data_IF_738169043346
#
_entry.id   IF_738169043346
#
_cell.length_a   1.000
_cell.length_b   1.000
_cell.length_c   1.000
_cell.angle_alpha   90.00
_cell.angle_beta   90.00
_cell.angle_gamma   90.00
#
_symmetry.space_group_name_H-M   'P 1'
#
loop_
_entity.id
_entity.type
_entity.pdbx_description
1 polymer ?
2 non-polymer ?
3 non-polymer ?
4 non-polymer ?
5 water ?
#
# COMPACT_ATOMS: atom_id res chain seq x y z
N UNK A 18 -19.74 -0.32 -8.52
CA UNK A 18 -18.47 -0.88 -7.95
C UNK A 18 -18.59 -2.39 -7.69
N UNK A 19 -17.47 -3.01 -7.32
CA UNK A 19 -17.44 -4.45 -7.04
C UNK A 19 -17.01 -4.77 -5.64
N UNK A 20 -15.88 -5.48 -5.52
CA UNK A 20 -15.29 -5.84 -4.23
C UNK A 20 -13.77 -5.74 -4.32
N UNK A 21 -13.11 -5.54 -3.16
CA UNK A 21 -11.66 -5.46 -3.10
C UNK A 21 -11.02 -6.50 -2.17
N UNK A 22 -9.91 -7.10 -2.59
CA UNK A 22 -9.16 -8.04 -1.74
C UNK A 22 -7.72 -7.52 -1.51
N UNK A 23 -7.42 -7.07 -0.28
CA UNK A 23 -6.05 -6.66 0.06
C UNK A 23 -5.12 -7.82 0.35
N UNK A 24 -3.90 -7.70 -0.19
CA UNK A 24 -2.91 -8.74 -0.26
C UNK A 24 -1.58 -8.10 0.07
N UNK A 25 -0.72 -8.85 0.76
CA UNK A 25 0.63 -8.38 1.07
C UNK A 25 1.65 -9.33 0.46
N UNK A 26 2.78 -8.78 0.06
CA UNK A 26 3.85 -9.63 -0.47
C UNK A 26 5.17 -9.08 0.03
N UNK A 27 6.17 -9.94 0.19
CA UNK A 27 7.45 -9.50 0.70
C UNK A 27 8.59 -9.72 -0.27
N UNK A 28 9.48 -8.74 -0.33
CA UNK A 28 10.75 -8.85 -1.03
C UNK A 28 11.79 -9.32 -0.04
N UNK A 29 12.23 -10.57 -0.15
CA UNK A 29 13.38 -11.05 0.62
C UNK A 29 14.53 -11.19 -0.36
N UNK A 30 15.73 -10.78 0.03
CA UNK A 30 16.86 -10.77 -0.88
C UNK A 30 18.00 -11.68 -0.40
N UNK A 31 18.76 -12.23 -1.34
CA UNK A 31 19.96 -13.02 -0.99
C UNK A 31 21.09 -12.71 -1.95
N UNK A 32 22.07 -11.95 -1.47
CA UNK A 32 23.21 -11.54 -2.29
C UNK A 32 22.74 -10.98 -3.65
N UNK A 33 21.79 -10.06 -3.59
CA UNK A 33 21.24 -9.43 -4.79
C UNK A 33 20.03 -10.15 -5.35
N UNK A 34 19.98 -11.47 -5.17
CA UNK A 34 18.82 -12.28 -5.59
C UNK A 34 17.59 -12.03 -4.74
N UNK A 35 16.44 -12.53 -5.21
CA UNK A 35 15.15 -12.32 -4.56
C UNK A 35 14.38 -13.65 -4.48
N UNK A 36 13.66 -13.84 -3.38
CA UNK A 36 12.92 -15.06 -3.16
C UNK A 36 11.58 -15.07 -3.91
N UNK A 37 11.37 -16.14 -4.68
CA UNK A 37 10.09 -16.43 -5.33
C UNK A 37 9.70 -17.86 -4.98
N UNK A 38 8.38 -18.11 -4.97
CA UNK A 38 7.82 -19.43 -4.68
C UNK A 38 6.89 -19.81 -5.80
N UNK A 39 6.88 -21.10 -6.12
CA UNK A 39 6.06 -21.62 -7.21
C UNK A 39 4.78 -22.15 -6.60
N UNK A 40 3.65 -21.66 -7.09
CA UNK A 40 2.35 -22.11 -6.59
C UNK A 40 2.15 -23.64 -6.73
N UNK A 41 1.59 -24.30 -5.69
CA UNK A 41 1.39 -25.75 -5.61
C UNK A 41 0.44 -26.34 -6.68
N UNK A 42 0.50 -27.66 -6.85
CA UNK A 42 -0.08 -28.40 -7.98
C UNK A 42 -1.59 -28.25 -8.25
N UNK A 43 -2.39 -28.00 -7.23
CA UNK A 43 -3.83 -27.82 -7.44
C UNK A 43 -4.27 -26.39 -7.15
N UNK A 44 -3.32 -25.48 -7.25
CA UNK A 44 -3.52 -24.07 -7.01
C UNK A 44 -4.18 -23.41 -8.22
N UNK A 45 -4.84 -22.28 -7.98
CA UNK A 45 -5.39 -21.46 -9.06
C UNK A 45 -4.28 -20.89 -9.97
N UNK A 46 -3.06 -20.80 -9.46
CA UNK A 46 -1.91 -20.38 -10.27
C UNK A 46 -0.79 -21.42 -10.26
N UNK A 47 -1.19 -22.69 -10.11
CA UNK A 47 -0.29 -23.84 -10.11
C UNK A 47 0.83 -23.75 -11.15
N UNK A 48 2.08 -23.80 -10.68
CA UNK A 48 3.25 -23.77 -11.55
C UNK A 48 3.88 -22.40 -11.75
N UNK A 49 3.14 -21.35 -11.42
CA UNK A 49 3.62 -19.98 -11.63
C UNK A 49 4.31 -19.40 -10.41
N UNK A 50 5.27 -18.51 -10.64
CA UNK A 50 6.15 -17.98 -9.58
C UNK A 50 5.69 -16.63 -9.09
N UNK A 51 5.79 -16.44 -7.78
CA UNK A 51 5.28 -15.25 -7.11
C UNK A 51 6.15 -14.96 -5.92
N UNK A 52 6.06 -13.72 -5.43
CA UNK A 52 6.63 -13.36 -4.15
C UNK A 52 5.76 -13.94 -3.04
N UNK A 53 6.37 -14.40 -1.94
CA UNK A 53 5.59 -14.92 -0.81
C UNK A 53 4.72 -13.86 -0.12
N UNK A 54 3.56 -14.27 0.39
CA UNK A 54 2.64 -13.37 1.08
C UNK A 54 1.25 -13.96 1.03
N UNK A 55 0.23 -13.13 1.19
CA UNK A 55 -1.13 -13.62 1.25
C UNK A 55 -2.11 -12.53 1.61
N UNK A 56 -3.35 -12.93 1.87
CA UNK A 56 -4.45 -12.02 2.18
C UNK A 56 -4.30 -11.40 3.56
N UNK A 57 -4.69 -10.13 3.70
CA UNK A 57 -4.83 -9.49 5.00
C UNK A 57 -6.14 -9.96 5.63
N UNK A 58 -6.06 -10.46 6.86
CA UNK A 58 -7.30 -10.86 7.56
C UNK A 58 -7.90 -9.66 8.30
N UNK A 59 -9.18 -9.73 8.63
CA UNK A 59 -9.82 -8.64 9.34
C UNK A 59 -9.14 -8.40 10.68
N UNK A 60 -8.98 -7.13 11.02
CA UNK A 60 -8.39 -6.74 12.28
C UNK A 60 -6.88 -6.57 12.26
N UNK A 61 -6.21 -7.14 11.28
CA UNK A 61 -4.75 -7.06 11.28
C UNK A 61 -4.18 -5.93 10.39
N UNK A 62 -3.04 -5.37 10.82
CA UNK A 62 -2.28 -4.42 10.01
C UNK A 62 -1.63 -5.18 8.85
N UNK A 63 -1.26 -4.47 7.75
CA UNK A 63 -0.59 -5.20 6.66
C UNK A 63 0.70 -5.92 7.10
N UNK A 64 1.45 -5.32 8.03
CA UNK A 64 2.67 -5.90 8.58
C UNK A 64 2.38 -7.19 9.39
N UNK A 65 1.27 -7.19 10.12
CA UNK A 65 0.89 -8.37 10.88
C UNK A 65 0.50 -9.49 9.94
N UNK A 66 -0.20 -9.13 8.87
CA UNK A 66 -0.62 -10.08 7.85
C UNK A 66 0.60 -10.73 7.20
N UNK A 67 1.56 -9.89 6.82
CA UNK A 67 2.75 -10.38 6.11
C UNK A 67 3.65 -11.23 7.01
N UNK A 68 3.87 -10.81 8.26
CA UNK A 68 4.65 -11.65 9.18
C UNK A 68 3.99 -13.01 9.35
N UNK A 69 2.66 -13.03 9.51
CA UNK A 69 1.95 -14.29 9.64
C UNK A 69 2.13 -15.14 8.37
N UNK A 70 1.81 -14.56 7.21
CA UNK A 70 1.91 -15.27 5.94
C UNK A 70 3.31 -15.87 5.70
N UNK A 71 4.35 -15.10 5.99
CA UNK A 71 5.73 -15.57 5.82
C UNK A 71 6.07 -16.74 6.75
N UNK A 72 5.57 -16.70 8.00
CA UNK A 72 5.73 -17.84 8.89
C UNK A 72 4.98 -19.05 8.35
N UNK A 73 3.72 -18.84 7.93
CA UNK A 73 2.93 -19.96 7.44
C UNK A 73 3.41 -20.52 6.09
N UNK A 74 3.96 -19.68 5.22
CA UNK A 74 4.44 -20.17 3.93
C UNK A 74 5.90 -20.66 3.93
N UNK A 75 6.73 -20.00 4.71
CA UNK A 75 8.19 -20.18 4.63
C UNK A 75 8.78 -20.82 5.89
N UNK A 76 8.01 -20.82 6.99
CA UNK A 76 8.50 -21.28 8.29
C UNK A 76 9.45 -20.32 9.01
N UNK A 77 9.51 -19.07 8.56
CA UNK A 77 10.42 -18.08 9.13
C UNK A 77 9.70 -17.02 9.97
N UNK A 78 10.43 -16.47 10.94
CA UNK A 78 9.94 -15.33 11.69
C UNK A 78 10.63 -14.07 11.19
N UNK A 79 9.86 -13.26 10.46
CA UNK A 79 10.40 -12.12 9.73
C UNK A 79 9.95 -10.80 10.35
N UNK A 80 10.78 -9.79 10.22
CA UNK A 80 10.40 -8.42 10.55
C UNK A 80 10.02 -7.77 9.24
N UNK A 81 8.91 -7.03 9.26
CA UNK A 81 8.41 -6.39 8.04
C UNK A 81 9.02 -4.98 7.99
N UNK A 82 9.74 -4.67 6.91
CA UNK A 82 10.39 -3.37 6.79
C UNK A 82 9.49 -2.42 6.03
N UNK A 83 10.12 -1.59 5.21
CA UNK A 83 9.54 -0.47 4.49
C UNK A 83 8.52 -0.91 3.41
N UNK A 84 7.38 -0.21 3.39
CA UNK A 84 6.43 -0.31 2.29
C UNK A 84 7.06 0.29 1.03
N UNK A 85 7.12 -0.51 -0.04
CA UNK A 85 7.81 -0.10 -1.25
C UNK A 85 6.90 0.24 -2.42
N UNK A 86 5.74 -0.42 -2.50
CA UNK A 86 4.88 -0.32 -3.68
C UNK A 86 3.47 -0.77 -3.36
N UNK A 87 2.48 -0.17 -4.01
CA UNK A 87 1.10 -0.66 -4.02
C UNK A 87 0.58 -0.70 -5.46
N UNK A 88 -0.04 -1.83 -5.80
CA UNK A 88 -0.54 -2.07 -7.15
C UNK A 88 -1.96 -2.61 -7.10
N UNK A 89 -2.76 -2.30 -8.11
CA UNK A 89 -4.10 -2.86 -8.21
C UNK A 89 -4.19 -3.83 -9.40
N UNK A 90 -5.02 -4.85 -9.25
CA UNK A 90 -5.37 -5.78 -10.34
C UNK A 90 -6.87 -5.76 -10.40
N UNK A 91 -7.43 -5.85 -11.60
CA UNK A 91 -8.87 -6.06 -11.77
C UNK A 91 -9.14 -7.43 -12.39
N UNK A 92 -10.02 -8.19 -11.75
CA UNK A 92 -10.57 -9.39 -12.37
C UNK A 92 -12.07 -9.23 -12.48
N UNK A 93 -12.53 -8.64 -13.56
CA UNK A 93 -13.92 -8.23 -13.69
C UNK A 93 -14.31 -7.24 -12.60
N UNK A 94 -15.38 -7.54 -11.87
CA UNK A 94 -15.82 -6.64 -10.80
C UNK A 94 -15.09 -6.82 -9.45
N UNK A 95 -14.05 -7.64 -9.41
CA UNK A 95 -13.25 -7.77 -8.19
C UNK A 95 -11.89 -7.08 -8.40
N UNK A 96 -11.49 -6.27 -7.42
CA UNK A 96 -10.16 -5.66 -7.40
C UNK A 96 -9.22 -6.30 -6.39
N UNK A 97 -7.95 -6.42 -6.76
CA UNK A 97 -6.89 -6.89 -5.84
C UNK A 97 -5.99 -5.71 -5.60
N UNK A 98 -5.73 -5.43 -4.32
CA UNK A 98 -4.77 -4.42 -3.93
C UNK A 98 -3.59 -5.11 -3.26
N UNK A 99 -2.41 -5.06 -3.89
CA UNK A 99 -1.17 -5.69 -3.36
C UNK A 99 -0.22 -4.66 -2.81
N UNK A 100 0.21 -4.90 -1.57
CA UNK A 100 1.20 -4.08 -0.91
C UNK A 100 2.48 -4.89 -0.83
N UNK A 101 3.56 -4.32 -1.35
CA UNK A 101 4.88 -4.98 -1.33
C UNK A 101 5.75 -4.35 -0.26
N UNK A 102 6.22 -5.19 0.67
CA UNK A 102 7.12 -4.76 1.72
C UNK A 102 8.54 -5.34 1.55
N UNK A 103 9.53 -4.51 1.83
CA UNK A 103 10.90 -4.97 1.94
C UNK A 103 11.06 -5.80 3.24
N UNK A 104 11.63 -7.01 3.12
CA UNK A 104 11.95 -7.84 4.28
C UNK A 104 13.45 -7.97 4.36
N UNK A 105 14.06 -7.24 5.29
CA UNK A 105 15.51 -7.26 5.49
C UNK A 105 15.94 -8.32 6.52
N UNK A 106 15.12 -8.53 7.54
CA UNK A 106 15.51 -9.36 8.67
C UNK A 106 14.50 -10.47 8.98
N UNK A 107 15.04 -11.67 9.16
CA UNK A 107 14.26 -12.82 9.54
C UNK A 107 15.12 -13.85 10.25
N UNK A 108 14.45 -14.72 10.99
CA UNK A 108 15.09 -15.83 11.66
C UNK A 108 14.66 -17.08 10.94
N UNK A 109 15.65 -17.92 10.62
CA UNK A 109 15.45 -19.19 9.94
C UNK A 109 15.81 -19.08 8.47
N UNK A 110 15.65 -20.17 7.74
CA UNK A 110 15.81 -20.10 6.29
C UNK A 110 14.54 -20.62 5.66
N UNK A 111 13.98 -19.85 4.70
CA UNK A 111 12.74 -20.20 4.01
C UNK A 111 12.71 -21.65 3.55
N UNK A 112 11.60 -22.33 3.82
CA UNK A 112 11.37 -23.68 3.30
C UNK A 112 9.98 -23.78 2.66
N UNK A 113 9.85 -24.67 1.68
CA UNK A 113 8.65 -24.76 0.86
C UNK A 113 7.45 -25.43 1.56
N UNK A 114 6.86 -24.75 2.54
CA UNK A 114 5.74 -25.30 3.31
C UNK A 114 4.42 -25.25 2.53
N UNK A 115 4.34 -24.30 1.61
CA UNK A 115 3.11 -24.02 0.87
C UNK A 115 3.38 -24.21 -0.62
N UNK A 116 4.44 -23.54 -1.08
CA UNK A 116 4.82 -23.59 -2.48
C UNK A 116 5.38 -24.95 -2.84
N UNK A 117 5.24 -25.32 -4.11
CA UNK A 117 5.86 -26.53 -4.68
C UNK A 117 7.38 -26.47 -4.50
N UNK A 118 7.93 -25.26 -4.65
CA UNK A 118 9.37 -25.04 -4.69
C UNK A 118 9.68 -23.58 -4.42
N UNK A 119 10.83 -23.32 -3.80
CA UNK A 119 11.35 -21.95 -3.63
C UNK A 119 12.66 -21.80 -4.39
N UNK A 120 12.90 -20.60 -4.91
CA UNK A 120 14.16 -20.31 -5.62
C UNK A 120 14.55 -18.86 -5.39
N UNK A 121 15.85 -18.63 -5.18
CA UNK A 121 16.40 -17.27 -5.19
C UNK A 121 16.85 -16.92 -6.60
N UNK A 122 16.24 -15.91 -7.20
CA UNK A 122 16.57 -15.54 -8.57
C UNK A 122 17.16 -14.14 -8.65
N UNK A 123 17.88 -13.86 -9.72
CA UNK A 123 18.24 -12.50 -10.04
C UNK A 123 16.96 -11.81 -10.46
N UNK A 124 16.68 -10.65 -9.86
CA UNK A 124 15.42 -9.93 -10.08
C UNK A 124 15.18 -9.59 -11.55
N UNK A 125 16.24 -9.39 -12.32
CA UNK A 125 16.12 -9.03 -13.73
C UNK A 125 15.62 -10.21 -14.57
N UNK A 126 15.73 -11.41 -14.01
CA UNK A 126 15.24 -12.63 -14.66
C UNK A 126 13.75 -12.90 -14.42
N UNK A 127 13.13 -12.11 -13.54
CA UNK A 127 11.69 -12.20 -13.25
C UNK A 127 10.80 -12.24 -14.51
N UNK A 128 11.05 -11.33 -15.46
CA UNK A 128 10.32 -11.28 -16.72
C UNK A 128 10.39 -12.53 -17.62
N UNK A 129 11.45 -13.33 -17.49
CA UNK A 129 11.61 -14.54 -18.30
C UNK A 129 11.03 -15.78 -17.61
N UNK A 130 10.64 -15.61 -16.35
CA UNK A 130 10.03 -16.69 -15.57
C UNK A 130 8.55 -16.82 -15.89
N UNK A 131 8.00 -18.01 -15.68
CA UNK A 131 6.57 -18.19 -15.72
C UNK A 131 5.93 -17.49 -14.51
N UNK A 132 5.56 -16.23 -14.70
CA UNK A 132 4.89 -15.47 -13.64
C UNK A 132 3.41 -15.26 -14.00
N UNK A 133 2.55 -15.00 -13.00
CA UNK A 133 1.13 -14.77 -13.27
C UNK A 133 0.92 -13.61 -14.23
N UNK A 134 -0.07 -13.74 -15.12
CA UNK A 134 -0.39 -12.73 -16.11
C UNK A 134 -0.52 -11.34 -15.48
N UNK A 135 -1.21 -11.29 -14.34
CA UNK A 135 -1.42 -10.04 -13.60
C UNK A 135 -0.12 -9.45 -13.05
N UNK A 136 0.79 -10.31 -12.63
CA UNK A 136 2.09 -9.87 -12.10
C UNK A 136 2.98 -9.27 -13.19
N UNK A 137 2.92 -9.87 -14.38
CA UNK A 137 3.69 -9.39 -15.53
C UNK A 137 3.36 -7.93 -15.87
N UNK A 138 2.10 -7.58 -15.77
CA UNK A 138 1.64 -6.24 -16.17
C UNK A 138 2.18 -5.14 -15.26
N UNK A 139 2.57 -5.51 -14.03
CA UNK A 139 3.09 -4.55 -13.04
C UNK A 139 4.61 -4.66 -12.85
N UNK A 140 5.27 -5.41 -13.73
CA UNK A 140 6.68 -5.76 -13.60
C UNK A 140 7.63 -4.56 -13.61
N UNK A 141 7.34 -3.58 -14.44
CA UNK A 141 8.13 -2.34 -14.50
C UNK A 141 8.16 -1.63 -13.14
N UNK A 142 7.02 -1.63 -12.45
CA UNK A 142 6.89 -1.02 -11.13
C UNK A 142 7.65 -1.81 -10.07
N UNK A 143 7.61 -3.13 -10.17
CA UNK A 143 8.39 -4.01 -9.29
C UNK A 143 9.92 -3.78 -9.45
N UNK A 144 10.38 -3.69 -10.69
CA UNK A 144 11.79 -3.38 -10.97
C UNK A 144 12.21 -2.06 -10.30
N UNK A 145 11.42 -1.01 -10.51
CA UNK A 145 11.66 0.31 -9.92
C UNK A 145 11.73 0.27 -8.39
N UNK A 146 10.90 -0.55 -7.77
CA UNK A 146 10.84 -0.67 -6.31
C UNK A 146 12.01 -1.50 -5.77
N UNK A 147 12.55 -2.36 -6.63
CA UNK A 147 13.71 -3.18 -6.32
C UNK A 147 15.04 -2.44 -6.59
N UNK A 148 14.95 -1.28 -7.26
CA UNK A 148 16.12 -0.46 -7.58
C UNK A 148 16.81 -0.85 -8.87
N UNK A 149 16.03 -1.35 -9.83
CA UNK A 149 16.58 -1.86 -11.08
C UNK A 149 16.29 -0.96 -12.29
N UNK A 150 16.89 -1.28 -13.43
CA UNK A 150 16.63 -0.62 -14.71
C UNK A 150 16.82 0.89 -14.64
N UNK B 18 -15.97 -13.26 7.67
CA UNK B 18 -16.19 -11.91 7.07
C UNK B 18 -14.98 -11.48 6.26
N UNK B 19 -15.19 -10.65 5.24
CA UNK B 19 -14.08 -10.14 4.43
C UNK B 19 -14.47 -9.05 3.46
N UNK B 20 -14.74 -7.85 4.00
CA UNK B 20 -15.11 -6.69 3.18
C UNK B 20 -14.13 -5.55 3.39
N UNK B 21 -13.71 -4.91 2.29
CA UNK B 21 -12.66 -3.90 2.31
C UNK B 21 -12.91 -2.73 1.35
N UNK B 22 -12.64 -1.52 1.84
CA UNK B 22 -12.63 -0.30 1.02
C UNK B 22 -11.21 0.32 1.02
N UNK B 23 -10.49 0.21 -0.12
CA UNK B 23 -9.19 0.86 -0.24
C UNK B 23 -9.33 2.34 -0.54
N UNK B 24 -8.54 3.13 0.18
CA UNK B 24 -8.61 4.57 0.16
C UNK B 24 -7.20 5.11 -0.05
N UNK B 25 -7.07 6.18 -0.83
CA UNK B 25 -5.82 6.89 -0.98
C UNK B 25 -5.93 8.26 -0.36
N UNK B 26 -4.82 8.72 0.19
CA UNK B 26 -4.76 9.99 0.86
C UNK B 26 -3.42 10.63 0.51
N UNK B 27 -3.46 11.93 0.28
CA UNK B 27 -2.24 12.69 -0.01
C UNK B 27 -1.71 13.48 1.16
N UNK B 28 -0.40 13.37 1.40
CA UNK B 28 0.36 14.35 2.19
C UNK B 28 0.90 15.47 1.29
N UNK B 29 0.12 16.53 1.11
CA UNK B 29 0.59 17.70 0.35
C UNK B 29 1.48 18.52 1.27
N UNK B 30 2.70 18.68 0.84
CA UNK B 30 3.72 19.30 1.67
C UNK B 30 4.20 20.55 1.02
N UNK B 31 4.23 21.63 1.80
CA UNK B 31 4.67 22.91 1.32
C UNK B 31 5.09 23.79 2.48
N UNK B 32 6.34 24.24 2.45
CA UNK B 32 6.91 25.16 3.43
C UNK B 32 6.84 24.63 4.86
N UNK B 33 6.99 23.32 5.00
CA UNK B 33 6.96 22.70 6.31
C UNK B 33 5.55 22.42 6.80
N UNK B 34 4.56 22.72 5.96
CA UNK B 34 3.16 22.49 6.32
C UNK B 34 2.53 21.35 5.52
N UNK B 35 1.40 20.89 6.05
CA UNK B 35 0.61 19.84 5.44
C UNK B 35 -0.83 20.34 5.26
N UNK B 36 -1.45 19.93 4.15
CA UNK B 36 -2.79 20.36 3.79
C UNK B 36 -3.84 19.41 4.37
N UNK B 37 -4.87 20.01 4.96
CA UNK B 37 -5.87 19.26 5.66
C UNK B 37 -7.24 19.91 5.33
N UNK B 38 -8.27 19.08 5.16
CA UNK B 38 -9.59 19.55 4.75
C UNK B 38 -10.65 19.18 5.76
N UNK B 39 -11.57 20.10 6.02
CA UNK B 39 -12.61 19.86 7.01
C UNK B 39 -13.82 19.23 6.34
N UNK B 40 -14.10 18.00 6.76
CA UNK B 40 -15.24 17.21 6.28
C UNK B 40 -16.54 18.00 6.38
N UNK B 41 -17.45 17.82 5.40
CA UNK B 41 -18.76 18.48 5.41
C UNK B 41 -19.58 18.17 6.67
N UNK B 42 -20.42 19.13 7.07
CA UNK B 42 -21.23 19.02 8.28
C UNK B 42 -22.49 18.19 7.99
N UNK B 48 -17.14 18.84 12.20
CA UNK B 48 -16.30 18.51 11.05
C UNK B 48 -14.90 18.09 11.46
N UNK B 49 -14.57 16.83 11.17
CA UNK B 49 -13.20 16.36 11.37
C UNK B 49 -12.30 16.86 10.24
N UNK B 50 -11.00 16.92 10.54
CA UNK B 50 -9.99 17.32 9.57
C UNK B 50 -9.30 16.08 9.00
N UNK B 51 -9.39 15.93 7.69
CA UNK B 51 -8.86 14.74 7.02
C UNK B 51 -7.82 15.15 6.00
N UNK B 52 -6.98 14.19 5.57
CA UNK B 52 -6.10 14.38 4.42
C UNK B 52 -6.93 14.22 3.15
N UNK B 53 -6.63 15.03 2.11
CA UNK B 53 -7.44 14.90 0.90
C UNK B 53 -7.17 13.60 0.17
N UNK B 54 -8.17 13.11 -0.55
CA UNK B 54 -8.02 11.89 -1.33
C UNK B 54 -9.37 11.23 -1.38
N UNK B 55 -9.41 9.91 -1.56
CA UNK B 55 -10.67 9.22 -1.63
C UNK B 55 -10.53 7.77 -2.02
N UNK B 56 -11.63 7.19 -2.50
CA UNK B 56 -11.67 5.75 -2.75
C UNK B 56 -10.99 5.37 -4.07
N UNK B 57 -10.39 4.18 -4.10
CA UNK B 57 -9.85 3.64 -5.36
C UNK B 57 -10.97 2.93 -6.10
N UNK B 58 -11.15 3.28 -7.37
CA UNK B 58 -12.15 2.68 -8.22
C UNK B 58 -11.50 1.50 -8.94
N UNK B 59 -12.27 0.43 -9.17
CA UNK B 59 -11.78 -0.74 -9.90
C UNK B 59 -11.28 -0.31 -11.28
N UNK B 60 -10.08 -0.74 -11.64
CA UNK B 60 -9.49 -0.37 -12.93
C UNK B 60 -8.39 0.67 -12.83
N UNK B 61 -8.37 1.41 -11.71
CA UNK B 61 -7.40 2.48 -11.46
C UNK B 61 -6.21 1.96 -10.67
N UNK B 62 -5.02 2.47 -10.97
CA UNK B 62 -3.92 2.33 -10.01
C UNK B 62 -4.18 3.26 -8.82
N UNK B 63 -3.57 2.95 -7.65
CA UNK B 63 -3.68 3.87 -6.53
C UNK B 63 -3.23 5.30 -6.84
N UNK B 64 -2.13 5.45 -7.57
CA UNK B 64 -1.64 6.77 -7.97
C UNK B 64 -2.62 7.47 -8.89
N UNK B 65 -3.32 6.73 -9.76
CA UNK B 65 -4.33 7.31 -10.65
C UNK B 65 -5.52 7.80 -9.83
N UNK B 66 -6.01 6.95 -8.93
CA UNK B 66 -7.08 7.31 -8.01
C UNK B 66 -6.77 8.60 -7.29
N UNK B 67 -5.54 8.71 -6.78
CA UNK B 67 -5.19 9.86 -5.95
C UNK B 67 -5.09 11.16 -6.75
N UNK B 68 -4.43 11.09 -7.91
CA UNK B 68 -4.38 12.23 -8.82
C UNK B 68 -5.81 12.68 -9.16
N UNK B 69 -6.68 11.71 -9.44
CA UNK B 69 -8.08 12.01 -9.76
C UNK B 69 -8.78 12.72 -8.59
N UNK B 70 -8.70 12.13 -7.39
CA UNK B 70 -9.36 12.70 -6.19
C UNK B 70 -8.83 14.08 -5.82
N UNK B 71 -7.53 14.29 -5.92
CA UNK B 71 -6.95 15.60 -5.66
C UNK B 71 -7.42 16.61 -6.67
N UNK B 72 -7.59 16.19 -7.93
CA UNK B 72 -8.20 17.03 -8.97
C UNK B 72 -9.66 17.36 -8.61
N UNK B 73 -10.43 16.31 -8.30
CA UNK B 73 -11.85 16.47 -7.92
C UNK B 73 -12.09 17.33 -6.67
N UNK B 74 -11.34 17.07 -5.59
CA UNK B 74 -11.53 17.76 -4.32
C UNK B 74 -10.88 19.12 -4.28
N UNK B 75 -9.74 19.25 -4.95
CA UNK B 75 -8.92 20.44 -4.83
C UNK B 75 -8.71 21.21 -6.14
N UNK B 76 -8.97 20.56 -7.28
CA UNK B 76 -8.80 21.24 -8.59
C UNK B 76 -7.36 21.40 -9.05
N UNK B 77 -6.46 20.61 -8.49
CA UNK B 77 -5.05 20.68 -8.84
C UNK B 77 -4.66 19.51 -9.72
N UNK B 78 -3.54 19.62 -10.40
CA UNK B 78 -3.00 18.48 -11.11
C UNK B 78 -1.72 18.06 -10.41
N UNK B 79 -1.83 16.98 -9.63
CA UNK B 79 -0.77 16.61 -8.73
C UNK B 79 0.09 15.50 -9.29
N UNK B 80 1.40 15.64 -9.08
CA UNK B 80 2.33 14.54 -9.25
C UNK B 80 2.32 13.69 -7.96
N UNK B 81 1.89 12.44 -8.07
CA UNK B 81 1.85 11.55 -6.92
C UNK B 81 3.28 11.07 -6.68
N UNK B 82 3.77 11.33 -5.47
CA UNK B 82 5.15 11.01 -5.13
C UNK B 82 5.22 9.69 -4.38
N UNK B 83 6.13 9.63 -3.42
CA UNK B 83 6.49 8.40 -2.72
C UNK B 83 5.34 7.83 -1.88
N UNK B 84 5.12 6.52 -1.99
CA UNK B 84 4.23 5.81 -1.10
C UNK B 84 4.90 5.77 0.27
N UNK B 85 4.20 6.33 1.25
CA UNK B 85 4.81 6.50 2.56
C UNK B 85 4.36 5.50 3.61
N UNK B 86 3.07 5.14 3.60
CA UNK B 86 2.49 4.37 4.71
C UNK B 86 1.21 3.71 4.26
N UNK B 87 0.91 2.55 4.82
CA UNK B 87 -0.40 1.97 4.66
C UNK B 87 -0.92 1.57 6.02
N UNK B 88 -2.18 1.85 6.30
CA UNK B 88 -2.79 1.43 7.55
C UNK B 88 -4.17 0.83 7.33
N UNK B 89 -4.53 -0.14 8.18
CA UNK B 89 -5.89 -0.67 8.18
C UNK B 89 -6.65 -0.20 9.40
N UNK B 90 -7.96 -0.03 9.26
CA UNK B 90 -8.85 0.30 10.38
C UNK B 90 -10.19 -0.38 10.13
N UNK B 91 -10.92 -0.71 11.19
CA UNK B 91 -12.23 -1.35 11.04
C UNK B 91 -13.36 -0.39 11.40
N UNK B 92 -14.38 -0.35 10.56
CA UNK B 92 -15.67 0.19 10.95
C UNK B 92 -16.67 -0.96 11.12
N UNK B 93 -16.30 -1.90 11.99
CA UNK B 93 -17.14 -3.06 12.34
C UNK B 93 -17.43 -4.02 11.20
N UNK B 94 -18.37 -3.62 10.33
CA UNK B 94 -18.81 -4.44 9.20
C UNK B 94 -17.93 -4.31 7.95
N UNK B 95 -17.05 -3.30 7.94
CA UNK B 95 -16.20 -3.03 6.77
C UNK B 95 -14.75 -2.75 7.19
N UNK B 96 -13.81 -3.26 6.40
CA UNK B 96 -12.39 -2.92 6.57
C UNK B 96 -11.99 -1.75 5.68
N UNK B 97 -11.26 -0.81 6.25
CA UNK B 97 -10.68 0.29 5.48
C UNK B 97 -9.16 0.15 5.39
N UNK B 98 -8.63 0.25 4.18
CA UNK B 98 -7.18 0.23 3.96
C UNK B 98 -6.76 1.59 3.37
N UNK B 99 -6.05 2.40 4.14
CA UNK B 99 -5.58 3.71 3.66
C UNK B 99 -4.13 3.64 3.18
N UNK B 100 -3.90 4.13 1.96
CA UNK B 100 -2.57 4.30 1.41
C UNK B 100 -2.24 5.78 1.42
N UNK B 101 -1.12 6.14 2.04
CA UNK B 101 -0.68 7.55 2.13
C UNK B 101 0.48 7.86 1.19
N UNK B 102 0.27 8.79 0.26
CA UNK B 102 1.30 9.21 -0.73
C UNK B 102 1.70 10.65 -0.47
N UNK B 103 3.00 10.91 -0.57
CA UNK B 103 3.54 12.26 -0.48
C UNK B 103 3.32 13.01 -1.78
N UNK B 104 2.92 14.28 -1.69
CA UNK B 104 2.77 15.13 -2.88
C UNK B 104 3.61 16.38 -2.67
N UNK B 105 4.64 16.52 -3.48
CA UNK B 105 5.55 17.66 -3.39
C UNK B 105 5.32 18.66 -4.53
N UNK B 106 4.83 18.17 -5.65
CA UNK B 106 4.65 19.03 -6.83
C UNK B 106 3.25 18.93 -7.38
N UNK B 107 2.68 20.09 -7.72
CA UNK B 107 1.36 20.14 -8.37
C UNK B 107 1.17 21.45 -9.11
N UNK B 108 0.30 21.41 -10.11
CA UNK B 108 -0.12 22.61 -10.82
C UNK B 108 -1.49 23.05 -10.32
N UNK B 109 -1.66 24.35 -10.13
CA UNK B 109 -2.91 24.91 -9.64
C UNK B 109 -2.84 25.17 -8.15
N UNK B 110 -3.82 25.91 -7.64
CA UNK B 110 -3.92 26.18 -6.20
C UNK B 110 -5.06 25.33 -5.61
N UNK B 111 -4.82 24.69 -4.45
CA UNK B 111 -5.91 23.92 -3.84
C UNK B 111 -7.06 24.83 -3.43
N UNK B 112 -8.25 24.52 -3.91
CA UNK B 112 -9.45 25.25 -3.53
C UNK B 112 -10.47 24.31 -2.92
N UNK B 113 -11.19 24.83 -1.92
CA UNK B 113 -12.18 24.07 -1.17
C UNK B 113 -13.46 23.84 -1.96
N UNK B 114 -13.40 23.02 -3.01
CA UNK B 114 -14.62 22.70 -3.74
C UNK B 114 -15.32 21.42 -3.28
N UNK B 115 -14.70 20.70 -2.34
CA UNK B 115 -15.35 19.57 -1.65
C UNK B 115 -15.50 19.83 -0.14
N UNK B 116 -14.46 20.40 0.47
CA UNK B 116 -14.45 20.66 1.91
C UNK B 116 -14.99 22.05 2.23
N UNK B 117 -15.55 22.21 3.42
CA UNK B 117 -16.02 23.51 3.87
C UNK B 117 -14.86 24.46 4.17
N UNK B 118 -13.68 23.87 4.31
CA UNK B 118 -12.47 24.58 4.67
C UNK B 118 -11.25 23.73 4.35
N UNK B 119 -10.26 24.35 3.73
CA UNK B 119 -8.93 23.80 3.58
C UNK B 119 -7.99 24.60 4.45
N UNK B 120 -7.02 23.92 5.05
CA UNK B 120 -6.05 24.61 5.90
C UNK B 120 -4.66 23.99 5.81
N UNK B 121 -3.64 24.85 5.66
CA UNK B 121 -2.25 24.45 5.81
C UNK B 121 -1.88 24.55 7.29
N UNK B 122 -1.42 23.42 7.84
CA UNK B 122 -1.01 23.34 9.24
C UNK B 122 0.39 22.74 9.40
N UNK B 123 1.12 23.18 10.43
CA UNK B 123 2.28 22.45 10.88
C UNK B 123 1.80 21.07 11.28
N UNK B 124 2.56 20.01 10.90
CA UNK B 124 2.22 18.65 11.32
C UNK B 124 1.97 18.51 12.83
N UNK B 125 2.67 19.30 13.64
CA UNK B 125 2.45 19.35 15.10
C UNK B 125 0.99 19.59 15.52
N UNK B 126 0.27 20.41 14.75
CA UNK B 126 -1.14 20.71 15.03
C UNK B 126 -2.07 19.50 15.02
N UNK B 127 -1.71 18.46 14.25
CA UNK B 127 -2.50 17.23 14.14
C UNK B 127 -2.77 16.60 15.49
N UNK B 128 -1.79 16.74 16.37
CA UNK B 128 -1.92 16.30 17.76
C UNK B 128 -3.11 16.95 18.50
N UNK B 129 -3.46 18.18 18.14
CA UNK B 129 -4.61 18.87 18.73
C UNK B 129 -5.66 19.37 17.71
N UNK B 130 -5.87 18.57 16.67
CA UNK B 130 -6.98 18.80 15.73
C UNK B 130 -7.86 17.57 15.74
N UNK B 131 -9.17 17.77 15.57
CA UNK B 131 -10.10 16.67 15.49
C UNK B 131 -9.94 15.95 14.14
N UNK B 132 -9.16 14.88 14.15
CA UNK B 132 -8.94 14.11 12.94
C UNK B 132 -9.64 12.76 13.13
N UNK B 133 -9.93 12.03 12.04
CA UNK B 133 -10.54 10.71 12.16
C UNK B 133 -9.78 9.83 13.16
N UNK B 134 -10.52 9.10 14.01
CA UNK B 134 -9.86 8.27 15.03
C UNK B 134 -8.89 7.25 14.45
N UNK B 135 -9.11 6.89 13.18
CA UNK B 135 -8.22 6.01 12.43
C UNK B 135 -6.87 6.68 12.14
N UNK B 136 -6.88 8.01 12.05
CA UNK B 136 -5.65 8.76 11.82
C UNK B 136 -4.95 9.04 13.14
N UNK B 137 -5.73 9.34 14.18
CA UNK B 137 -5.19 9.57 15.52
C UNK B 137 -4.45 8.38 16.09
N UNK B 138 -5.00 7.17 15.91
CA UNK B 138 -4.37 5.95 16.40
C UNK B 138 -3.02 5.63 15.74
N UNK B 139 -2.75 6.22 14.59
CA UNK B 139 -1.51 5.97 13.86
C UNK B 139 -0.66 7.23 13.64
N UNK B 140 -0.92 8.27 14.43
CA UNK B 140 -0.22 9.54 14.30
C UNK B 140 1.30 9.40 14.43
N UNK B 141 1.75 8.50 15.30
CA UNK B 141 3.17 8.21 15.41
C UNK B 141 3.77 7.73 14.09
N UNK B 142 3.03 6.87 13.38
CA UNK B 142 3.44 6.36 12.08
C UNK B 142 3.42 7.47 11.03
N UNK B 143 2.45 8.37 11.14
CA UNK B 143 2.35 9.51 10.22
C UNK B 143 3.58 10.42 10.32
N UNK B 144 3.99 10.78 11.53
CA UNK B 144 5.19 11.60 11.72
C UNK B 144 6.45 10.90 11.21
N UNK B 145 6.59 9.61 11.50
CA UNK B 145 7.71 8.84 10.96
C UNK B 145 7.70 8.91 9.42
N UNK B 146 6.52 8.75 8.82
CA UNK B 146 6.32 8.80 7.37
C UNK B 146 6.58 10.17 6.74
N UNK B 147 6.69 11.19 7.57
CA UNK B 147 7.00 12.55 7.11
C UNK B 147 8.45 12.84 7.48
N UNK B 148 9.09 11.86 8.11
CA UNK B 148 10.46 12.00 8.59
C UNK B 148 10.62 12.89 9.81
N UNK B 149 9.53 13.05 10.57
CA UNK B 149 9.52 13.93 11.74
C UNK B 149 9.60 13.15 13.05
N UNK B 150 10.01 13.84 14.12
CA UNK B 150 9.98 13.28 15.47
C UNK B 150 8.78 13.81 16.26
N UNK B 151 8.24 12.96 17.14
CA UNK B 151 7.10 13.34 17.98
C UNK B 151 7.32 12.96 19.45
#
# INVERSE_FOLDING_TARGET
MTDDSAVESKQKKSKIRKGHWIPVVAGFLRKDGKILVGQRPENNSLAGQWEFPGGKIENGETPEEALARELNEELGIEAEVGELKLACTHSYGDVGILILFYEILYWKGEPRAKHHMMLEWIHPEELKHRNIPEANRKILHKIYKALGLEWRK
MTDDSAVESKQKKSKIRKGHWIPVVAGFLRKDGKILVGQRPENNSLAGQWEFPGGKIENGETPEEALARELNEELGIEAEVGELKLACTHSYGDVGILILFYEILYWKGEPRAKHHMMLEWIHPEELKHRNIPEANRKILHKIYKALGLEWRK
#
